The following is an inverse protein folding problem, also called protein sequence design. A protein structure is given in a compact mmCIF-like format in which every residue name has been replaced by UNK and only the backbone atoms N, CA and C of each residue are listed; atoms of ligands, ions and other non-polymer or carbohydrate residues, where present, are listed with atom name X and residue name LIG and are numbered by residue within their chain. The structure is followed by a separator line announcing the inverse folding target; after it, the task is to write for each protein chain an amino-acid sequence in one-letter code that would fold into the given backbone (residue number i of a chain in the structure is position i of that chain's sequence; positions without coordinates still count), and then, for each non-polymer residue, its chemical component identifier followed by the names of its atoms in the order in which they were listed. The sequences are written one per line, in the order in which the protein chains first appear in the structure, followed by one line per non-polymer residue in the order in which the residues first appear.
data_IF_856293625763
#
_entry.id   IF_856293625763
#
_cell.length_a   1.000
_cell.length_b   1.000
_cell.length_c   1.000
_cell.angle_alpha   90.00
_cell.angle_beta   90.00
_cell.angle_gamma   90.00
#
_symmetry.space_group_name_H-M   'P 1'
#
loop_
_entity.id
_entity.type
_entity.pdbx_description
1 polymer ?
#
# COMPACT_ATOMS: atom_id res chain seq x y z
N UNK A 1 -10.77 -7.02 32.02
CA UNK A 1 -9.47 -6.16 31.96
C UNK A 1 -9.10 -6.27 30.02
N UNK A 2 -8.45 -5.13 29.87
CA UNK A 2 -8.34 -4.56 28.72
C UNK A 2 -7.49 -5.27 27.99
N UNK A 3 -7.93 -5.67 26.50
CA UNK A 3 -7.31 -7.09 26.17
C UNK A 3 -6.39 -6.12 25.06
N UNK A 4 -4.84 -6.04 25.99
CA UNK A 4 -3.86 -5.38 24.86
C UNK A 4 -3.32 -6.05 24.02
N UNK A 5 -3.73 -5.28 22.54
CA UNK A 5 -3.38 -6.13 21.47
C UNK A 5 -1.97 -6.53 21.40
N UNK A 6 -2.02 -7.62 21.31
CA UNK A 6 -0.65 -8.42 20.82
C UNK A 6 0.28 -8.00 19.99
N UNK A 7 0.43 -6.20 20.06
CA UNK A 7 1.16 -5.34 19.23
C UNK A 7 2.54 -6.18 18.19
N UNK A 8 2.82 -6.92 19.12
CA UNK A 8 4.63 -7.63 18.77
C UNK A 8 4.54 -8.34 17.49
N UNK A 9 2.77 -9.21 17.33
CA UNK A 9 2.95 -10.32 16.17
C UNK A 9 2.07 -9.20 14.96
N UNK A 10 3.02 -9.87 14.00
CA UNK A 10 2.69 -9.53 12.74
C UNK A 10 1.24 -9.99 12.28
N UNK A 11 0.11 -9.21 12.26
CA UNK A 11 -1.17 -9.38 11.56
C UNK A 11 -1.03 -9.33 10.71
N UNK A 12 -0.63 -10.36 9.50
CA UNK A 12 -1.30 -10.36 7.99
C UNK A 12 -2.41 -10.42 7.32
N UNK A 13 -3.56 -10.74 8.11
CA UNK A 13 -4.88 -10.84 8.27
C UNK A 13 -5.50 -9.04 7.92
N UNK A 14 -4.48 -8.12 8.68
CA UNK A 14 -5.16 -6.74 8.76
C UNK A 14 -4.60 -6.43 7.32
N UNK A 15 -3.35 -6.86 7.53
CA UNK A 15 -2.27 -6.07 6.45
C UNK A 15 -2.53 -6.33 5.00
N UNK A 16 -3.59 -7.69 4.91
CA UNK A 16 -4.24 -7.69 3.89
C UNK A 16 -4.96 -7.04 3.45
N UNK A 17 -5.80 -6.60 4.50
CA UNK A 17 -7.39 -6.33 4.34
C UNK A 17 -7.05 -4.73 4.04
N UNK A 18 -5.74 -4.13 4.91
CA UNK A 18 -5.18 -2.43 4.54
C UNK A 18 -5.06 -2.34 2.77
N UNK A 19 -4.46 -3.26 2.20
CA UNK A 19 -4.28 -3.39 0.75
C UNK A 19 -5.32 -3.69 0.06
N UNK A 20 -6.51 -4.54 0.44
CA UNK A 20 -7.63 -4.69 -0.58
C UNK A 20 -8.49 -3.57 -0.20
N UNK A 21 -8.26 -2.77 0.85
CA UNK A 21 -9.18 -1.65 0.73
C UNK A 21 -8.50 -0.64 -0.28
N UNK A 22 -7.45 -0.22 -0.15
CA UNK A 22 -6.43 0.68 -0.58
C UNK A 22 -6.66 0.39 -2.76
N UNK A 23 -6.66 -0.88 -2.98
CA UNK A 23 -6.66 -1.53 -3.72
C UNK A 23 -8.39 -1.08 -4.42
N UNK A 24 -9.20 -0.89 -3.35
CA UNK A 24 -10.57 -0.38 -3.92
C UNK A 24 -11.00 0.50 -4.03
N UNK A 25 -10.66 1.50 -3.16
CA UNK A 25 -10.13 3.32 -3.57
C UNK A 25 -9.40 3.52 -4.66
N UNK A 26 -8.57 2.59 -4.94
CA UNK A 26 -7.82 3.23 -6.14
C UNK A 26 -8.05 2.54 -7.86
N UNK A 27 -8.88 1.62 -7.54
CA UNK A 27 -9.75 0.67 -8.86
C UNK A 27 -8.88 1.02 -9.91
N UNK A 28 -9.56 2.54 -10.50
CA UNK A 28 -9.48 3.17 -11.52
C UNK A 28 -7.70 3.67 -11.99
N UNK A 29 -6.96 3.45 -10.77
CA UNK A 29 -5.62 3.76 -11.43
C UNK A 29 -4.59 2.44 -11.50
N UNK A 30 -4.39 1.96 -12.76
CA UNK A 30 -4.06 0.41 -12.72
C UNK A 30 -2.75 0.49 -12.49
N UNK A 31 -1.87 1.58 -12.33
CA UNK A 31 -0.59 1.81 -11.70
C UNK A 31 -0.38 1.34 -10.34
N UNK A 32 -1.36 1.76 -9.45
CA UNK A 32 -1.90 1.92 -7.94
C UNK A 32 -1.80 0.19 -7.70
N UNK A 33 -2.74 -0.06 -8.79
CA UNK A 33 -3.50 -1.71 -8.16
C UNK A 33 -2.65 -2.95 -8.97
N UNK A 34 -1.70 -2.19 -9.78
CA UNK A 34 -0.67 -3.31 -9.72
C UNK A 34 0.52 -3.20 -9.08
N UNK A 35 0.77 -2.47 -8.30
CA UNK A 35 1.85 -2.43 -7.20
C UNK A 35 1.38 -3.02 -6.32
N UNK A 36 -0.17 -2.68 -5.59
CA UNK A 36 -0.44 -3.48 -4.79
C UNK A 36 -0.53 -4.79 -4.92
N UNK A 37 -0.91 -5.05 -6.12
CA UNK A 37 -1.12 -7.05 -6.10
C UNK A 37 -0.08 -7.66 -6.29
N UNK A 38 1.45 -7.01 -6.71
CA UNK A 38 2.88 -7.23 -6.75
C UNK A 38 2.94 -7.51 -5.12
N UNK A 39 2.75 -6.76 -4.42
CA UNK A 39 2.71 -6.66 -3.22
C UNK A 39 2.17 -7.70 -2.12
N UNK A 40 0.82 -7.99 -2.66
CA UNK A 40 -0.28 -9.02 -1.94
C UNK A 40 0.51 -10.56 -2.61
N UNK A 41 1.36 -10.86 -3.82
CA UNK A 41 1.81 -11.71 -4.58
C UNK A 41 2.99 -11.69 -3.49
N UNK A 42 3.92 -11.17 -3.28
CA UNK A 42 4.71 -11.33 -2.61
C UNK A 42 4.95 -11.78 -1.30
N UNK A 43 3.97 -11.52 -0.60
CA UNK A 43 3.61 -11.71 0.76
C UNK A 43 2.67 -13.16 0.51
N UNK A 44 2.01 -13.67 -0.21
CA UNK A 44 1.52 -14.64 0.05
C UNK A 44 2.56 -15.65 -0.07
N UNK A 45 3.66 -15.26 -0.93
CA UNK A 45 4.75 -16.49 -1.09
C UNK A 45 5.51 -16.57 0.05
N UNK A 46 5.59 -15.24 1.39
CA UNK A 46 6.22 -15.46 2.37
C UNK A 46 6.12 -16.93 3.03
N UNK A 47 5.00 -17.54 3.18
CA UNK A 47 4.63 -17.78 4.72
C UNK A 47 4.53 -17.29 5.44
N UNK A 48 4.04 -18.32 6.85
CA UNK A 48 3.62 -17.54 8.32
C UNK A 48 5.40 -17.01 8.43
N UNK A 49 5.20 -16.23 9.50
CA UNK A 49 6.80 -15.61 9.57
C UNK A 49 7.32 -16.57 10.20
N UNK A 50 8.24 -16.82 10.02
CA UNK A 50 9.16 -17.98 10.67
C UNK A 50 9.88 -17.08 12.27
N UNK A 51 10.53 -16.19 11.66
CA UNK A 51 11.49 -15.37 12.40
C UNK A 51 11.58 -13.80 12.52
N UNK A 52 11.72 -13.19 13.46
CA UNK A 52 11.42 -12.03 13.90
C UNK A 52 12.53 -11.00 12.63
N UNK A 53 13.51 -11.43 12.32
CA UNK A 53 13.62 -11.04 10.79
C UNK A 53 12.81 -10.96 9.64
N UNK A 54 12.03 -11.63 9.49
CA UNK A 54 11.31 -12.47 8.24
C UNK A 54 9.68 -11.36 8.83
N UNK A 55 9.47 -11.15 9.93
CA UNK A 55 8.13 -9.86 10.46
C UNK A 55 9.23 -8.95 9.94
N UNK A 56 10.66 -8.49 10.45
CA UNK A 56 10.54 -6.76 10.05
C UNK A 56 10.75 -6.78 8.22
N UNK A 57 11.42 -7.96 7.73
CA UNK A 57 11.27 -7.50 6.11
C UNK A 57 9.89 -7.36 5.49
N UNK A 58 9.10 -7.78 6.02
CA UNK A 58 7.62 -7.49 5.72
C UNK A 58 6.88 -6.48 6.28
N UNK A 59 6.95 -5.55 7.35
CA UNK A 59 6.71 -4.50 7.96
C UNK A 59 7.70 -3.42 6.97
N UNK A 60 8.87 -4.09 6.59
CA UNK A 60 9.66 -2.91 5.85
C UNK A 60 9.02 -2.89 4.59
N UNK A 61 8.88 -3.56 3.91
CA UNK A 61 8.35 -4.34 2.38
C UNK A 61 6.93 -2.78 2.22
N UNK A 62 6.01 -2.93 3.47
CA UNK A 62 4.78 -2.76 3.61
C UNK A 62 4.75 -1.60 3.46
N UNK A 63 5.76 -0.87 4.60
CA UNK A 63 5.88 0.59 4.31
C UNK A 63 6.06 1.12 3.16
N UNK A 64 7.20 -0.06 2.87
CA UNK A 64 7.73 1.11 1.25
C UNK A 64 6.39 1.22 0.05
N UNK A 65 5.99 -0.27 0.37
CA UNK A 65 5.02 -0.31 -0.68
C UNK A 65 3.26 1.13 -0.69
N UNK A 66 3.33 1.51 0.74
CA UNK A 66 2.38 2.32 1.65
C UNK A 66 3.04 3.81 0.43
N UNK A 67 4.30 3.74 0.97
CA UNK A 67 5.11 5.35 0.43
C UNK A 67 4.82 5.09 -0.89
N UNK A 68 4.87 4.30 -1.75
CA UNK A 68 5.16 4.12 -3.37
C UNK A 68 4.14 4.59 -3.75
N UNK A 69 2.55 3.92 -2.91
CA UNK A 69 1.29 4.46 -3.86
C UNK A 69 0.88 5.49 -3.28
N UNK A 70 1.44 6.82 -1.90
CA UNK A 70 1.08 8.10 -1.32
C UNK A 70 2.00 8.51 -2.95
N UNK A 71 3.09 8.11 -2.99
CA UNK A 71 3.62 9.26 -3.99
C UNK A 71 3.45 9.05 -5.56
N UNK A 72 2.75 7.86 -5.89
CA UNK A 72 1.95 7.48 -6.85
C UNK A 72 0.41 8.41 -7.30
N UNK A 73 -0.38 8.42 -6.07
CA UNK A 73 -0.92 8.82 -5.88
C UNK A 73 -0.96 10.74 -5.96
N UNK A 74 0.09 11.41 -5.32
CA UNK A 74 0.29 12.57 -5.17
C UNK A 74 0.67 13.07 -6.42
N UNK A 75 1.61 12.49 -7.39
CA UNK A 75 1.97 12.52 -8.87
C UNK A 75 0.76 12.79 -9.81
N UNK A 76 0.38 11.77 -9.44
CA UNK A 76 -1.39 11.50 -10.15
C UNK A 76 -2.13 12.68 -9.87
N UNK A 77 -2.44 13.31 -8.72
CA UNK A 77 -2.74 14.18 -8.71
C UNK A 77 -2.33 15.55 -8.88
N UNK A 78 -1.21 16.06 -9.27
CA UNK A 78 -0.64 16.38 -10.11
C UNK A 78 -0.59 16.93 -11.33
N UNK A 79 -0.55 15.90 -12.32
CA UNK A 79 -0.84 15.97 -13.39
C UNK A 79 -2.36 16.35 -13.85
N UNK A 80 -3.45 16.70 -12.67
CA UNK A 80 -4.56 16.34 -12.78
C UNK A 80 -4.89 18.30 -12.48
N UNK A 81 -3.48 18.93 -12.42
CA UNK A 81 -3.85 20.70 -12.68
C UNK A 81 -4.17 20.73 -13.55
N UNK A 82 -5.66 21.84 -14.06
CA UNK A 82 -6.20 22.02 -14.36
C UNK A 82 -5.49 23.52 -15.25
N UNK A 83 -4.55 23.46 -15.91
CA UNK A 83 -3.72 24.76 -16.14
C UNK A 83 -4.90 25.14 -17.65
N UNK A 84 -5.81 25.72 -18.05
CA UNK A 84 -6.65 26.83 -18.85
C UNK A 84 -5.18 27.40 -19.16
N UNK A 85 -5.00 27.18 -20.63
CA UNK A 85 -4.06 28.39 -20.93
C UNK A 85 -5.56 29.05 -22.24
N UNK A 86 -6.26 30.07 -21.73
CA UNK A 86 -6.78 30.36 -22.49
C UNK A 86 -6.03 31.87 -23.12
N UNK A 87 -5.72 31.53 -24.49
CA UNK A 87 -4.77 32.59 -25.12
C UNK A 87 -5.19 33.95 -25.44
N UNK A 88 -4.92 34.97 -24.81
CA UNK A 88 -5.95 36.49 -25.75
C UNK A 88 -5.36 36.73 -26.64
N UNK A 89 -5.78 36.98 -27.32
CA UNK A 89 -5.96 38.05 -28.51
C UNK A 89 -4.68 37.74 -29.77
#
# INVERSE_FOLDING_TARGET
MANMPDDDRLDLVEMRRQITNLRSQHSDNLLVTSRLNRFLVKIAFLSEPKDAAHVRHIRSEFARTLRGVEEMVSRSRSTKRPGIVKRPK
#
